data_IF_635703950627
#
_entry.id   IF_635703950627
#
_cell.length_a   1.000
_cell.length_b   1.000
_cell.length_c   1.000
_cell.angle_alpha   90.00
_cell.angle_beta   90.00
_cell.angle_gamma   90.00
#
_symmetry.space_group_name_H-M   'P 1'
#
loop_
_entity.id
_entity.type
_entity.pdbx_description
1 polymer ?
#
# COMPACT_ATOMS: atom_id res chain seq x y z
N UNK A 1 0.79 -23.87 0.76
CA UNK A 1 2.35 -23.48 0.88
C UNK A 1 2.70 -24.43 2.04
N UNK A 2 1.86 -24.03 3.35
CA UNK A 2 1.80 -24.75 4.79
C UNK A 2 1.51 -26.22 4.63
N UNK A 3 0.13 -26.41 4.10
CA UNK A 3 -0.36 -27.81 3.79
C UNK A 3 0.65 -28.51 2.68
N UNK A 4 1.52 -28.24 2.20
CA UNK A 4 2.64 -28.77 1.67
C UNK A 4 4.15 -28.90 2.47
N UNK A 5 3.71 -29.10 3.60
CA UNK A 5 5.28 -28.59 4.62
C UNK A 5 5.97 -26.96 4.32
N UNK A 6 5.33 -26.22 3.87
CA UNK A 6 6.48 -24.89 3.63
C UNK A 6 6.25 -24.30 4.60
N UNK A 7 6.92 -23.83 5.61
CA UNK A 7 6.91 -22.89 6.74
C UNK A 7 7.40 -21.57 6.29
N UNK A 8 7.18 -20.18 6.38
CA UNK A 8 8.13 -18.91 6.01
C UNK A 8 8.92 -19.03 6.55
N UNK A 9 10.13 -18.47 6.53
CA UNK A 9 10.98 -17.76 7.81
C UNK A 9 11.50 -16.23 7.88
N UNK A 10 10.30 -15.17 6.72
CA UNK A 10 9.82 -14.32 7.23
C UNK A 10 8.84 -13.79 5.92
N UNK A 11 8.10 -13.27 6.36
CA UNK A 11 6.93 -12.70 5.69
C UNK A 11 7.26 -10.85 5.29
N UNK A 12 7.07 -10.51 4.29
CA UNK A 12 7.11 -9.41 4.00
C UNK A 12 5.18 -8.43 3.24
N UNK A 13 4.53 -8.01 3.83
CA UNK A 13 3.44 -7.52 3.02
C UNK A 13 3.35 -6.16 2.33
N UNK A 14 3.23 -5.78 1.37
CA UNK A 14 2.73 -4.43 0.74
C UNK A 14 0.99 -3.89 0.74
N UNK A 15 1.38 -2.52 1.14
CA UNK A 15 -0.07 -1.88 1.39
C UNK A 15 -0.94 -3.16 2.31
N UNK A 16 -1.93 -3.35 1.63
CA UNK A 16 -2.94 -4.22 2.31
C UNK A 16 -2.85 -5.76 2.22
N UNK A 17 -1.44 -5.91 1.81
CA UNK A 17 -0.98 -7.31 1.80
C UNK A 17 -0.38 -7.31 3.32
N UNK A 18 0.02 -6.21 4.02
CA UNK A 18 0.47 -6.37 5.44
C UNK A 18 -0.36 -7.36 6.36
N UNK A 19 -1.99 -6.75 6.10
CA UNK A 19 -2.97 -7.26 7.27
C UNK A 19 -2.83 -9.14 6.86
N UNK A 20 -2.43 -9.69 5.40
CA UNK A 20 -2.51 -11.08 5.20
C UNK A 20 -0.94 -11.52 6.10
N UNK A 21 0.56 -10.23 5.71
CA UNK A 21 1.26 -11.09 6.60
C UNK A 21 1.43 -11.12 7.74
N UNK A 22 0.65 -10.49 8.38
CA UNK A 22 0.64 -10.14 10.00
C UNK A 22 -0.34 -11.40 10.54
N UNK A 23 -1.09 -12.16 9.56
CA UNK A 23 -1.89 -13.05 10.00
C UNK A 23 -1.09 -14.10 9.55
N UNK A 24 -0.59 -14.59 8.47
CA UNK A 24 0.41 -15.59 8.57
C UNK A 24 1.33 -15.48 9.78
N UNK A 25 2.17 -14.48 9.99
CA UNK A 25 2.94 -14.38 11.07
C UNK A 25 2.37 -14.16 12.70
N UNK A 26 1.16 -14.31 12.76
CA UNK A 26 0.52 -15.08 13.89
C UNK A 26 0.50 -13.65 14.82
N UNK A 27 0.51 -12.47 14.30
CA UNK A 27 0.40 -10.97 14.78
C UNK A 27 -0.76 -10.76 14.84
N UNK A 28 -1.80 -11.37 14.35
CA UNK A 28 -3.29 -11.19 14.26
C UNK A 28 -3.83 -12.27 14.12
N UNK A 29 -5.08 -13.05 14.98
CA UNK A 29 -5.97 -13.91 14.50
C UNK A 29 -6.39 -13.62 13.00
N UNK A 30 -6.92 -14.72 12.55
CA UNK A 30 -7.04 -14.48 11.57
C UNK A 30 -8.67 -14.21 11.02
N UNK A 31 -9.49 -13.95 12.13
CA UNK A 31 -10.76 -13.19 12.52
C UNK A 31 -10.35 -11.98 12.55
N UNK A 32 -9.42 -11.38 13.35
CA UNK A 32 -8.96 -10.25 13.41
C UNK A 32 -8.42 -9.82 12.14
N UNK A 33 -7.40 -10.06 11.38
CA UNK A 33 -7.53 -9.58 10.05
C UNK A 33 -8.45 -9.72 8.85
N UNK A 34 -9.67 -10.43 9.13
CA UNK A 34 -10.65 -10.24 8.30
C UNK A 34 -11.37 -9.12 8.82
N UNK A 35 -11.67 -8.82 10.09
CA UNK A 35 -12.30 -7.40 10.92
C UNK A 35 -11.50 -6.14 9.94
N UNK A 36 -10.02 -6.30 10.17
CA UNK A 36 -8.74 -5.22 9.28
C UNK A 36 -9.52 -4.83 8.13
N UNK A 37 -9.05 -6.32 7.56
CA UNK A 37 -9.36 -5.55 5.39
C UNK A 37 -10.63 -5.34 5.34
N UNK A 38 -11.64 -6.05 5.62
CA UNK A 38 -12.98 -5.57 5.49
C UNK A 38 -13.48 -4.33 5.99
N UNK A 39 -13.62 -3.79 7.33
CA UNK A 39 -13.46 -2.39 7.75
C UNK A 39 -12.52 -1.47 6.88
N UNK A 40 -11.55 -1.60 6.40
CA UNK A 40 -10.26 -0.57 6.11
C UNK A 40 -11.24 -0.12 4.30
N UNK A 41 -11.55 -1.53 3.54
CA UNK A 41 -12.33 -1.01 2.58
C UNK A 41 -13.18 -0.67 2.18
N UNK A 42 -14.31 -0.86 3.53
CA UNK A 42 -15.54 0.06 3.42
C UNK A 42 -15.43 1.54 4.25
N UNK A 43 -14.43 1.30 4.99
CA UNK A 43 -14.16 3.24 5.12
C UNK A 43 -13.94 3.69 3.57
N UNK A 44 -12.96 3.05 3.14
CA UNK A 44 -12.17 3.27 1.93
C UNK A 44 -13.55 4.19 0.95
N UNK A 45 -13.94 2.83 0.40
CA UNK A 45 -15.17 2.89 -0.42
C UNK A 45 -16.05 4.23 -0.31
N UNK A 46 -16.31 4.08 1.77
CA UNK A 46 -17.38 5.41 2.32
C UNK A 46 -17.15 6.77 1.67
N UNK A 47 -15.66 6.88 2.08
CA UNK A 47 -15.17 8.15 2.00
C UNK A 47 -14.98 8.49 0.34
N UNK A 48 -14.67 7.62 -0.77
CA UNK A 48 -14.74 8.22 -2.24
C UNK A 48 -15.87 8.39 -2.31
N UNK A 49 -17.14 7.40 -1.74
CA UNK A 49 -18.00 7.92 -2.74
C UNK A 49 -18.85 9.09 -2.03
N UNK A 50 -18.47 9.54 -0.89
CA UNK A 50 -18.91 10.76 0.01
C UNK A 50 -18.25 11.97 -0.71
N UNK A 51 -16.80 12.14 -1.12
CA UNK A 51 -15.81 12.75 -1.98
C UNK A 51 -15.94 13.25 -3.17
N UNK A 52 -16.07 14.93 -3.46
CA UNK A 52 -15.87 15.24 -5.05
C UNK A 52 -14.84 15.26 -5.40
N UNK A 53 -13.61 15.33 -4.50
CA UNK A 53 -12.79 14.98 -4.86
C UNK A 53 -12.14 13.44 -5.39
N UNK A 54 -11.37 13.52 -6.79
CA UNK A 54 -11.06 12.28 -7.33
C UNK A 54 -9.29 12.10 -6.91
N UNK A 55 -8.94 11.08 -5.98
CA UNK A 55 -7.61 10.90 -6.37
C UNK A 55 -6.98 10.13 -7.39
N UNK A 56 -5.96 10.15 -7.62
CA UNK A 56 -5.48 9.07 -8.77
C UNK A 56 -4.00 9.03 -8.38
N UNK A 57 -3.57 7.74 -8.65
CA UNK A 57 -2.28 6.65 -8.42
C UNK A 57 -1.51 6.82 -9.59
N UNK A 58 -0.27 7.06 -10.12
CA UNK A 58 0.23 6.66 -11.35
C UNK A 58 1.73 6.07 -10.93
N UNK A 59 2.57 4.65 -12.18
CA UNK A 59 3.56 4.37 -11.58
C UNK A 59 4.40 5.23 -12.52
N UNK A 60 5.62 5.69 -11.88
CA UNK A 60 6.60 6.15 -12.83
C UNK A 60 8.02 5.23 -12.26
N UNK A 61 8.72 5.21 -13.57
CA UNK A 61 9.97 4.66 -13.91
C UNK A 61 11.00 6.17 -13.34
N UNK A 62 10.83 6.29 -12.71
CA UNK A 62 12.48 7.11 -11.94
C UNK A 62 12.75 6.82 -10.26
N UNK A 63 13.39 6.69 -10.05
CA UNK A 63 14.22 6.97 -8.72
C UNK A 63 13.47 7.56 -7.62
N UNK A 64 12.76 7.27 -6.16
CA UNK A 64 12.26 8.00 -4.95
C UNK A 64 12.86 9.22 -5.43
N UNK A 65 14.40 9.53 -5.21
CA UNK A 65 14.93 10.89 -4.15
C UNK A 65 14.44 11.95 -6.47
N UNK A 66 14.30 11.14 -7.38
CA UNK A 66 14.22 12.21 -8.82
C UNK A 66 12.46 12.47 -8.33
N UNK A 67 11.69 11.50 -8.19
CA UNK A 67 10.27 12.33 -7.92
C UNK A 67 10.10 13.25 -7.27
N UNK A 68 10.65 12.94 -5.71
CA UNK A 68 11.01 14.10 -5.13
C UNK A 68 11.19 15.20 -5.06
N UNK A 69 12.45 15.73 -5.74
CA UNK A 69 12.84 16.59 -6.83
C UNK A 69 12.15 17.12 -7.80
N UNK A 70 11.37 16.55 -8.29
CA UNK A 70 10.75 16.93 -9.60
C UNK A 70 9.09 17.70 -9.09
N UNK A 71 8.61 16.96 -7.88
CA UNK A 71 7.23 17.46 -7.18
C UNK A 71 7.66 18.91 -6.10
N UNK A 72 8.64 18.85 -6.30
CA UNK A 72 9.15 20.13 -5.73
C UNK A 72 9.62 20.86 -6.42
N UNK A 73 10.49 20.99 -7.51
CA UNK A 73 10.77 21.73 -8.65
C UNK A 73 9.49 22.35 -9.29
N UNK A 74 8.45 21.71 -9.52
CA UNK A 74 7.07 21.91 -10.14
C UNK A 74 6.27 22.38 -8.79
N UNK A 75 6.24 22.91 -8.03
CA UNK A 75 5.31 22.87 -6.75
C UNK A 75 3.83 21.80 -6.72
N UNK A 76 4.19 20.64 -7.15
CA UNK A 76 2.92 19.96 -7.19
C UNK A 76 2.71 19.66 -5.57
N UNK A 77 1.66 20.62 -4.86
CA UNK A 77 1.55 20.14 -3.27
C UNK A 77 0.66 19.44 -3.30
N UNK A 78 0.10 19.32 -4.02
CA UNK A 78 -1.29 18.01 -4.00
C UNK A 78 -0.75 16.24 -4.28
N UNK A 79 0.67 16.38 -5.07
CA UNK A 79 0.69 14.60 -5.53
C UNK A 79 1.78 14.55 -4.34
N UNK A 80 1.65 13.35 -4.15
CA UNK A 80 3.00 12.89 -3.42
C UNK A 80 3.27 11.57 -3.36
N UNK A 81 4.74 10.85 -2.91
CA UNK A 81 5.56 10.10 -3.01
C UNK A 81 4.56 8.90 -2.67
N UNK A 82 3.86 7.62 -2.72
CA UNK A 82 3.00 6.91 -2.37
C UNK A 82 3.85 5.72 -2.30
N UNK A 83 4.32 4.86 -2.81
CA UNK A 83 5.33 3.75 -2.78
C UNK A 83 6.86 3.62 -3.80
N UNK A 84 7.79 2.99 -2.99
CA UNK A 84 9.11 2.94 -3.37
C UNK A 84 8.66 1.42 -3.75
N UNK A 85 8.65 0.90 -4.98
CA UNK A 85 8.56 -0.49 -5.15
C UNK A 85 9.82 -0.98 -5.55
N UNK A 86 10.97 -0.13 -5.99
CA UNK A 86 12.52 -0.49 -6.64
C UNK A 86 13.07 0.55 -6.68
N UNK A 87 14.29 0.53 -6.70
CA UNK A 87 15.60 1.66 -7.07
C UNK A 87 15.33 2.70 -8.60
N UNK A 88 14.30 2.22 -9.06
CA UNK A 88 14.14 2.52 -10.26
C UNK A 88 12.85 3.27 -10.44
N UNK A 89 11.79 2.81 -9.52
CA UNK A 89 10.45 2.89 -9.81
C UNK A 89 9.75 3.09 -8.86
N UNK A 90 8.58 4.08 -8.73
CA UNK A 90 8.05 4.44 -7.57
C UNK A 90 6.45 4.99 -8.12
N UNK A 91 5.52 5.25 -6.98
CA UNK A 91 4.29 5.61 -7.66
C UNK A 91 3.92 6.87 -6.53
N UNK A 92 3.43 7.08 -7.44
CA UNK A 92 2.71 8.86 -6.86
C UNK A 92 1.20 8.80 -7.05
N UNK A 93 0.24 9.41 -5.88
CA UNK A 93 -0.44 9.62 -6.15
C UNK A 93 -1.21 11.61 -5.38
#
# INVERSE_FOLDING_TARGET
LQSYGVRPGAVIGHSMGEVAAAVVAGALSLGDGVKVICRRSRCHRRRWSASTATGAMASVELPAQQVLSELAARGAGDVVLSVIASPESAVVG
#
